data_IF_941716251676
#
_entry.id   IF_941716251676
#
_cell.length_a   1.000
_cell.length_b   1.000
_cell.length_c   1.000
_cell.angle_alpha   90.00
_cell.angle_beta   90.00
_cell.angle_gamma   90.00
#
_symmetry.space_group_name_H-M   'P 1'
#
loop_
_entity.id
_entity.type
_entity.pdbx_description
1 polymer ?
#
# COMPACT_ATOMS: atom_id res chain seq x y z
N UNK A 1 -40.62 17.93 40.42
CA UNK A 1 -39.81 17.65 41.02
C UNK A 1 -40.72 19.20 41.97
N UNK A 2 -40.65 20.51 41.61
CA UNK A 2 -41.31 21.60 42.11
C UNK A 2 -42.65 21.36 42.96
N UNK A 3 -43.42 20.03 42.51
CA UNK A 3 -44.51 19.50 43.13
C UNK A 3 -44.91 19.09 44.16
N UNK A 4 -43.13 18.22 43.95
CA UNK A 4 -42.93 17.06 45.06
C UNK A 4 -42.10 17.74 46.84
N UNK A 5 -42.20 19.14 45.97
CA UNK A 5 -41.28 19.68 47.26
C UNK A 5 -41.92 20.47 48.12
N UNK A 6 -43.08 20.84 47.68
CA UNK A 6 -44.34 21.86 47.95
C UNK A 6 -44.82 21.12 49.27
N UNK A 7 -45.10 20.08 48.73
CA UNK A 7 -46.08 18.82 49.70
C UNK A 7 -44.95 18.40 51.62
N UNK A 8 -43.56 18.53 50.62
CA UNK A 8 -43.45 18.66 52.58
C UNK A 8 -42.97 19.27 53.45
N UNK A 9 -43.31 20.54 52.60
CA UNK A 9 -43.48 22.08 53.12
C UNK A 9 -44.12 22.13 54.47
N UNK A 10 -45.05 21.10 55.35
CA UNK A 10 -45.84 20.98 56.75
C UNK A 10 -44.55 20.17 57.50
N UNK A 11 -43.69 20.70 58.17
CA UNK A 11 -43.52 20.26 59.77
C UNK A 11 -41.73 20.45 59.60
N UNK A 12 -40.87 20.11 58.80
CA UNK A 12 -39.35 20.50 58.78
C UNK A 12 -38.43 21.49 59.41
N UNK A 13 -37.61 21.95 59.79
CA UNK A 13 -37.01 23.17 59.91
C UNK A 13 -36.36 23.72 58.67
N UNK A 14 -35.96 24.81 58.26
CA UNK A 14 -34.93 25.34 57.61
C UNK A 14 -33.67 24.42 56.91
N UNK A 15 -32.79 24.12 58.30
CA UNK A 15 -31.55 23.12 57.98
C UNK A 15 -32.04 21.90 57.40
N UNK A 16 -32.76 21.21 58.01
CA UNK A 16 -32.88 19.95 57.21
C UNK A 16 -33.13 19.71 56.08
N UNK A 17 -34.32 21.14 55.27
CA UNK A 17 -34.89 20.98 53.95
C UNK A 17 -33.73 21.19 53.17
N UNK A 18 -32.44 22.16 54.38
CA UNK A 18 -31.40 22.33 52.82
C UNK A 18 -30.44 21.27 52.44
N UNK A 19 -30.56 20.00 53.87
CA UNK A 19 -29.50 18.62 54.13
C UNK A 19 -30.49 17.84 52.73
N UNK A 20 -31.81 17.52 52.83
CA UNK A 20 -32.13 17.32 52.02
C UNK A 20 -32.53 17.57 50.23
N UNK A 21 -32.58 18.78 50.09
CA UNK A 21 -31.99 19.47 48.58
C UNK A 21 -30.73 18.78 48.24
N UNK A 22 -29.71 18.67 49.08
CA UNK A 22 -28.40 18.58 49.34
C UNK A 22 -27.91 17.07 48.55
N UNK A 23 -28.79 16.19 48.97
CA UNK A 23 -28.75 14.70 49.23
C UNK A 23 -29.27 14.89 47.66
N UNK A 24 -30.26 15.10 47.01
CA UNK A 24 -31.36 14.91 46.18
C UNK A 24 -30.39 15.57 44.65
N UNK A 25 -29.56 16.97 45.26
CA UNK A 25 -28.79 17.30 43.82
C UNK A 25 -27.48 16.92 43.85
N UNK A 26 -26.93 16.00 44.64
CA UNK A 26 -25.65 14.50 44.75
C UNK A 26 -26.19 13.65 44.09
N UNK A 27 -27.65 12.76 44.21
CA UNK A 27 -27.88 11.86 43.92
C UNK A 27 -28.31 11.97 42.21
N UNK A 28 -28.90 12.84 41.78
CA UNK A 28 -29.04 13.50 40.60
C UNK A 28 -27.59 13.63 39.69
N UNK A 29 -26.95 14.38 40.27
CA UNK A 29 -25.57 14.48 39.33
C UNK A 29 -24.93 12.85 39.21
N UNK A 30 -25.33 12.19 40.41
CA UNK A 30 -24.39 10.79 40.36
C UNK A 30 -25.12 9.94 39.38
N UNK A 31 -26.23 10.46 38.94
CA UNK A 31 -27.10 9.85 37.74
C UNK A 31 -27.12 10.44 36.76
N UNK A 32 -26.83 11.37 36.29
CA UNK A 32 -26.30 11.82 35.07
C UNK A 32 -24.39 11.25 34.86
N UNK A 33 -23.78 11.59 36.12
CA UNK A 33 -22.36 10.74 35.57
C UNK A 33 -22.64 9.52 35.40
N UNK A 34 -23.38 8.86 35.87
CA UNK A 34 -23.48 7.25 35.39
C UNK A 34 -24.04 6.92 34.05
N UNK A 35 -24.92 7.92 33.66
CA UNK A 35 -25.43 7.35 32.54
C UNK A 35 -24.25 8.17 30.74
N UNK A 36 -23.89 9.29 31.69
CA UNK A 36 -22.89 9.57 30.31
C UNK A 36 -21.17 8.50 30.95
N UNK A 37 -20.97 7.80 31.56
CA UNK A 37 -19.95 6.51 31.46
C UNK A 37 -20.26 5.58 30.71
N UNK A 38 -21.80 5.82 30.73
CA UNK A 38 -22.31 4.20 30.03
C UNK A 38 -22.19 4.76 28.58
N UNK A 39 -22.50 5.98 27.77
CA UNK A 39 -22.22 6.50 26.83
C UNK A 39 -21.19 6.46 26.43
N UNK A 40 -20.21 6.76 27.08
CA UNK A 40 -18.71 6.73 26.98
C UNK A 40 -18.17 5.32 26.31
N UNK A 41 -18.54 4.31 27.66
CA UNK A 41 -17.89 3.39 26.93
C UNK A 41 -18.28 2.65 26.02
N UNK A 42 -19.88 2.76 25.29
CA UNK A 42 -19.96 2.17 24.21
C UNK A 42 -19.52 2.63 23.16
N UNK A 43 -19.70 3.98 23.18
CA UNK A 43 -18.46 5.45 21.87
C UNK A 43 -17.42 3.96 21.99
N UNK A 44 -16.37 4.23 23.04
CA UNK A 44 -15.33 3.53 22.65
C UNK A 44 -15.17 2.33 22.41
N UNK A 45 -16.48 1.37 22.83
CA UNK A 45 -16.40 -0.07 21.93
C UNK A 45 -16.50 -0.26 20.66
N UNK A 46 -17.10 0.71 20.01
CA UNK A 46 -17.90 0.85 18.73
C UNK A 46 -16.31 1.48 17.99
N UNK A 47 -15.76 2.75 18.22
CA UNK A 47 -14.57 2.80 17.93
C UNK A 47 -13.26 1.81 17.83
N UNK A 48 -13.37 0.97 19.02
CA UNK A 48 -12.24 -0.45 18.81
C UNK A 48 -12.81 -0.89 17.35
N UNK A 49 -14.15 -1.18 17.20
CA UNK A 49 -14.38 -2.39 16.20
C UNK A 49 -13.73 -1.11 14.36
N UNK A 50 -13.97 0.15 14.85
CA UNK A 50 -13.88 0.59 13.42
C UNK A 50 -12.38 0.32 13.22
N UNK A 51 -11.55 0.84 14.18
CA UNK A 51 -10.06 0.66 14.53
C UNK A 51 -9.61 -0.81 13.81
N UNK A 52 -10.20 -1.86 14.32
CA UNK A 52 -9.77 -3.34 13.50
C UNK A 52 -10.08 -3.08 11.95
N UNK A 53 -10.97 -2.53 11.54
CA UNK A 53 -11.25 -2.86 10.33
C UNK A 53 -10.34 -1.30 9.42
N UNK A 54 -10.16 -0.77 9.82
CA UNK A 54 -9.03 0.63 9.38
C UNK A 54 -7.58 -0.19 9.52
N UNK A 55 -6.94 -0.69 10.59
CA UNK A 55 -5.89 -2.23 10.11
C UNK A 55 -6.00 -3.18 9.23
N UNK A 56 -6.73 -3.90 9.24
CA UNK A 56 -7.25 -4.99 8.28
C UNK A 56 -7.25 -4.29 6.36
N UNK A 57 -8.02 -2.55 6.25
CA UNK A 57 -7.88 -2.45 5.20
C UNK A 57 -6.60 -1.84 4.46
N UNK A 58 -5.80 -1.21 5.83
CA UNK A 58 -4.04 -0.78 5.58
C UNK A 58 -3.48 -1.93 5.00
N UNK A 59 -3.74 -2.87 5.86
CA UNK A 59 -2.79 -4.59 5.79
C UNK A 59 -3.20 -4.56 4.37
N UNK A 60 -4.13 -4.74 3.59
CA UNK A 60 -4.51 -5.17 2.47
C UNK A 60 -3.98 -4.17 1.42
N UNK A 61 -4.17 -2.72 1.52
CA UNK A 61 -3.45 -2.30 0.52
C UNK A 61 -1.67 -2.29 0.68
N UNK A 62 -1.44 -2.80 1.60
CA UNK A 62 0.08 -2.73 1.48
C UNK A 62 0.57 -3.89 0.71
N UNK A 63 -0.07 -5.00 0.83
CA UNK A 63 0.02 -6.05 -0.10
C UNK A 63 -0.63 -5.98 -1.05
N UNK A 64 -1.63 -5.22 -1.91
CA UNK A 64 -1.68 -4.59 -3.10
C UNK A 64 -0.34 -3.88 -3.61
N UNK A 65 -0.04 -2.92 -3.04
CA UNK A 65 1.39 -2.11 -3.33
C UNK A 65 2.30 -3.17 -3.78
N UNK A 66 2.79 -3.83 -2.57
CA UNK A 66 4.03 -5.33 -2.79
C UNK A 66 3.74 -5.72 -4.44
N UNK A 67 2.42 -6.33 -4.53
CA UNK A 67 2.22 -7.11 -5.50
C UNK A 67 2.50 -6.26 -6.85
N UNK A 68 1.83 -5.31 -6.55
CA UNK A 68 1.76 -3.95 -8.09
C UNK A 68 3.37 -3.77 -8.28
N UNK A 69 4.42 -3.71 -7.11
CA UNK A 69 5.85 -3.16 -7.08
C UNK A 69 6.51 -4.74 -7.60
N UNK A 70 6.02 -5.82 -7.58
CA UNK A 70 5.99 -7.14 -8.12
C UNK A 70 6.10 -6.85 -10.05
N UNK A 71 4.70 -6.88 -9.85
CA UNK A 71 4.27 -6.49 -11.11
C UNK A 71 5.35 -5.66 -12.30
N UNK A 72 5.05 -4.08 -11.79
CA UNK A 72 6.25 -3.23 -12.50
C UNK A 72 7.28 -3.65 -12.82
N UNK A 73 7.83 -4.18 -11.69
CA UNK A 73 9.50 -5.19 -11.80
C UNK A 73 9.71 -6.00 -13.04
N UNK A 74 8.57 -6.77 -13.11
CA UNK A 74 8.51 -7.60 -13.84
C UNK A 74 7.98 -7.01 -15.48
N UNK A 75 7.38 -5.84 -15.65
CA UNK A 75 6.70 -5.37 -16.60
C UNK A 75 7.25 -3.89 -17.19
N UNK A 76 8.56 -3.40 -16.54
CA UNK A 76 9.70 -2.61 -17.37
C UNK A 76 10.65 -3.24 -17.31
N UNK A 77 10.92 -3.98 -18.70
CA UNK A 77 10.81 -2.64 -20.04
C UNK A 77 10.12 -3.27 -21.49
N UNK A 78 9.10 -3.58 -21.03
CA UNK A 78 8.23 -4.55 -22.59
C UNK A 78 7.57 -3.72 -22.92
N UNK A 79 7.23 -2.24 -22.91
CA UNK A 79 5.77 -1.82 -23.31
C UNK A 79 5.93 -0.17 -24.18
N UNK A 80 7.16 -0.78 -25.00
CA UNK A 80 6.82 0.61 -25.83
C UNK A 80 7.04 -0.04 -27.74
N UNK A 81 7.18 -1.50 -27.70
CA UNK A 81 7.40 -2.00 -28.85
C UNK A 81 5.38 -2.59 -29.30
N UNK A 82 4.51 -1.89 -29.97
CA UNK A 82 3.22 -2.59 -30.26
C UNK A 82 3.35 -3.38 -31.18
N UNK A 83 3.18 -5.18 -30.72
CA UNK A 83 3.20 -6.26 -31.43
C UNK A 83 4.25 -7.06 -31.58
N UNK A 84 5.05 -6.96 -30.40
CA UNK A 84 6.49 -8.41 -30.37
C UNK A 84 5.38 -9.54 -29.67
N UNK A 85 5.39 -10.49 -30.89
CA UNK A 85 5.16 -11.83 -29.93
C UNK A 85 5.30 -12.39 -29.26
N UNK A 86 4.85 -13.45 -28.54
CA UNK A 86 4.63 -14.31 -27.13
C UNK A 86 6.51 -14.96 -27.15
N UNK A 87 7.05 -15.12 -28.52
CA UNK A 87 8.40 -15.56 -28.84
C UNK A 87 8.99 -14.81 -28.53
N UNK A 88 8.83 -13.94 -29.44
CA UNK A 88 10.14 -12.17 -29.36
C UNK A 88 10.04 -11.92 -28.01
N UNK A 89 8.81 -11.67 -27.25
CA UNK A 89 8.92 -11.59 -25.81
C UNK A 89 9.86 -12.14 -25.00
N UNK A 90 9.81 -13.47 -24.82
CA UNK A 90 11.07 -14.60 -24.44
C UNK A 90 12.33 -14.58 -24.68
N UNK A 91 12.16 -14.60 -25.94
CA UNK A 91 14.01 -14.09 -26.59
C UNK A 91 14.04 -12.94 -25.77
N UNK A 92 13.75 -11.54 -25.90
CA UNK A 92 14.25 -10.42 -24.90
C UNK A 92 14.59 -10.54 -23.83
N UNK A 93 13.54 -11.29 -23.42
CA UNK A 93 14.29 -11.44 -21.68
C UNK A 93 15.41 -12.37 -21.51
N UNK A 94 15.30 -13.19 -22.11
CA UNK A 94 16.69 -14.28 -22.01
C UNK A 94 18.05 -13.35 -22.45
N UNK A 95 17.83 -12.16 -23.66
CA UNK A 95 18.71 -11.52 -23.93
C UNK A 95 19.47 -10.55 -22.37
N UNK A 96 17.92 -10.02 -22.03
CA UNK A 96 18.25 -9.04 -20.73
C UNK A 96 19.04 -9.91 -19.86
N UNK A 97 18.62 -11.26 -19.54
CA UNK A 97 19.20 -12.29 -18.56
C UNK A 97 20.47 -12.45 -18.56
N UNK A 98 20.68 -12.77 -20.04
CA UNK A 98 22.47 -12.68 -20.18
C UNK A 98 23.28 -11.33 -20.27
N UNK A 99 22.81 -10.56 -20.36
CA UNK A 99 23.19 -8.93 -20.59
C UNK A 99 23.71 -8.74 -19.00
N UNK A 100 22.40 -8.91 -17.90
CA UNK A 100 22.72 -8.91 -16.75
C UNK A 100 23.64 -9.39 -16.11
N UNK A 101 24.24 -10.76 -16.58
CA UNK A 101 25.06 -12.38 -15.89
C UNK A 101 26.27 -11.59 -16.59
N UNK A 102 26.75 -11.03 -17.61
CA UNK A 102 27.79 -10.87 -18.34
C UNK A 102 28.21 -9.52 -18.76
N UNK A 103 27.47 -8.50 -18.30
CA UNK A 103 27.76 -7.43 -18.36
C UNK A 103 27.54 -6.51 -19.41
N UNK A 104 28.22 -6.95 -20.65
CA UNK A 104 28.41 -6.65 -21.98
C UNK A 104 28.31 -8.18 -22.62
N UNK A 105 27.69 -7.99 -23.96
CA UNK A 105 27.78 -8.91 -24.95
C UNK A 105 27.45 -8.12 -26.47
N UNK A 106 28.15 -8.81 -27.18
CA UNK A 106 28.58 -9.12 -28.50
C UNK A 106 27.04 -9.47 -29.47
N UNK A 107 26.69 -9.53 -30.29
CA UNK A 107 25.73 -10.44 -31.29
C UNK A 107 26.16 -11.66 -31.72
N UNK A 108 27.32 -11.93 -31.50
CA UNK A 108 27.94 -12.96 -31.98
C UNK A 108 28.44 -13.94 -30.49
N UNK A 109 28.11 -13.27 -29.41
CA UNK A 109 28.06 -14.39 -28.00
C UNK A 109 26.91 -14.43 -27.86
N UNK A 110 25.61 -13.84 -28.08
CA UNK A 110 24.58 -13.89 -28.17
C UNK A 110 24.10 -14.95 -29.19
N UNK A 111 24.37 -15.35 -29.95
CA UNK A 111 24.01 -16.55 -31.42
C UNK A 111 25.05 -17.80 -30.27
N UNK A 112 25.23 -17.47 -30.15
CA UNK A 112 26.44 -18.91 -29.30
C UNK A 112 25.92 -19.50 -28.17
N UNK A 113 24.96 -18.64 -27.29
CA UNK A 113 24.19 -18.86 -26.18
C UNK A 113 23.30 -19.00 -26.46
N UNK A 114 22.44 -18.37 -27.34
CA UNK A 114 20.67 -18.82 -27.46
C UNK A 114 20.50 -19.99 -28.98
N UNK A 115 21.39 -20.03 -29.38
CA UNK A 115 21.82 -20.97 -30.56
C UNK A 115 20.71 -20.16 -32.01
N UNK A 116 20.96 -18.90 -32.33
CA UNK A 116 20.02 -17.72 -32.86
C UNK A 116 20.93 -17.76 -34.42
N UNK A 117 20.55 -17.13 -35.03
CA UNK A 117 21.42 -16.46 -36.27
C UNK A 117 22.22 -15.01 -35.44
N UNK A 118 23.01 -14.80 -35.90
CA UNK A 118 23.76 -13.75 -35.42
C UNK A 118 22.94 -12.49 -35.94
N UNK A 119 21.99 -12.11 -37.19
CA UNK A 119 21.25 -11.84 -37.31
C UNK A 119 20.19 -11.24 -36.75
N UNK A 120 19.70 -12.48 -36.06
CA UNK A 120 18.38 -12.14 -35.28
C UNK A 120 18.51 -11.78 -33.60
N UNK A 121 19.92 -11.91 -32.81
CA UNK A 121 20.97 -11.49 -32.50
C UNK A 121 20.86 -9.38 -32.25
N UNK A 122 21.28 -9.63 -33.40
CA UNK A 122 21.64 -8.08 -33.88
C UNK A 122 20.15 -6.87 -34.18
N UNK A 123 19.10 -7.96 -34.64
CA UNK A 123 17.81 -6.81 -34.63
C UNK A 123 17.06 -7.00 -33.66
N UNK A 124 17.34 -8.12 -31.88
CA UNK A 124 16.46 -7.89 -30.64
C UNK A 124 17.36 -6.92 -30.05
N UNK A 125 18.86 -6.92 -30.43
CA UNK A 125 19.74 -6.01 -29.33
C UNK A 125 19.51 -4.52 -30.05
N UNK A 126 19.33 -4.55 -31.55
CA UNK A 126 18.96 -2.88 -32.12
C UNK A 126 17.10 -2.48 -31.40
N UNK A 127 16.15 -3.34 -31.06
CA UNK A 127 15.27 -3.08 -30.36
C UNK A 127 15.44 -2.71 -29.20
N UNK A 128 16.07 -3.47 -28.35
CA UNK A 128 16.11 -3.10 -27.11
C UNK A 128 17.24 -1.36 -26.85
N UNK A 129 17.70 -1.54 -27.54
CA UNK A 129 18.52 -0.02 -27.54
C UNK A 129 17.60 1.07 -28.21
N UNK A 130 16.53 0.35 -28.99
CA UNK A 130 15.44 1.73 -29.55
C UNK A 130 14.82 1.60 -27.69
N UNK A 131 13.93 0.72 -27.76
CA UNK A 131 13.58 0.86 -26.51
C UNK A 131 14.01 1.53 -25.14
N UNK A 132 15.69 1.70 -24.91
CA UNK A 132 16.08 2.67 -23.98
C UNK A 132 16.29 1.40 -23.22
N UNK A 133 16.43 -0.12 -23.32
CA UNK A 133 17.01 -1.04 -22.20
C UNK A 133 18.45 -1.15 -22.29
N UNK A 134 18.84 -1.32 -23.56
CA UNK A 134 20.44 -1.57 -23.94
C UNK A 134 20.83 -0.42 -24.39
N UNK A 135 21.97 -0.09 -24.02
CA UNK A 135 23.32 0.55 -24.89
C UNK A 135 24.10 0.14 -25.75
N UNK A 136 24.57 0.67 -26.64
CA UNK A 136 25.09 0.12 -28.06
C UNK A 136 26.96 0.41 -27.50
N UNK A 137 27.30 0.73 -27.27
CA UNK A 137 28.89 0.87 -26.88
C UNK A 137 30.16 0.13 -27.98
N UNK A 138 30.61 1.21 -28.91
CA UNK A 138 31.65 0.60 -29.81
C UNK A 138 32.96 0.67 -29.40
N UNK A 139 33.49 -0.60 -29.16
CA UNK A 139 35.26 -0.44 -28.70
C UNK A 139 35.64 -1.33 -29.80
N UNK A 140 36.85 -1.01 -30.13
CA UNK A 140 37.64 -0.30 -31.03
C UNK A 140 36.89 -1.11 -32.34
N UNK A 141 36.93 -2.08 -32.85
CA UNK A 141 36.20 -2.52 -34.26
C UNK A 141 34.68 -3.33 -33.69
N UNK A 142 34.07 -3.40 -32.36
CA UNK A 142 33.18 -4.59 -32.13
C UNK A 142 32.00 -3.58 -31.58
N UNK A 143 31.04 -3.93 -32.07
CA UNK A 143 29.61 -3.37 -31.10
C UNK A 143 29.41 -4.42 -29.95
N UNK A 144 29.80 -3.26 -28.58
CA UNK A 144 29.00 -4.38 -27.48
C UNK A 144 27.83 -3.75 -27.22
N UNK A 145 26.98 -4.58 -26.56
CA UNK A 145 25.75 -4.33 -25.88
C UNK A 145 25.95 -4.60 -23.94
N UNK A 146 25.30 -3.81 -23.28
CA UNK A 146 24.92 -3.28 -21.68
C UNK A 146 23.67 -3.37 -21.71
N UNK A 147 23.25 -3.66 -20.61
CA UNK A 147 22.03 -3.20 -19.73
C UNK A 147 22.21 -1.36 -19.27
N UNK A 148 21.18 -0.54 -19.90
CA UNK A 148 21.00 0.48 -19.76
C UNK A 148 20.60 0.98 -18.00
N UNK A 149 21.55 0.60 -17.12
CA UNK A 149 20.84 1.37 -15.59
C UNK A 149 20.95 2.89 -15.35
N UNK A 150 19.63 3.03 -15.75
CA UNK A 150 18.68 4.26 -15.30
C UNK A 150 17.76 4.16 -14.28
#
# INVERSE_FOLDING_TARGET
MLKFLRDRKVGKGKKDYFHELSIIAKEEREKVLRERIREIVLEEFENSGIKKRIDDVSNSVKDVDKKLEILKSSLVPLSRSKSDTIRKIKMKRMIIELLTKHKRLTSSDLSNYLNLSRTRCSEYLTELERDGVANGVLISRQKFYELNNQ
#
